data_IF_570753029399
#
_entry.id   IF_570753029399
#
_cell.length_a   1.000
_cell.length_b   1.000
_cell.length_c   1.000
_cell.angle_alpha   90.00
_cell.angle_beta   90.00
_cell.angle_gamma   90.00
#
_symmetry.space_group_name_H-M   'P 1'
#
loop_
_entity.id
_entity.type
_entity.pdbx_description
1 polymer ?
#
# COMPACT_ATOMS: atom_id res chain seq x y z
N UNK A 1 19.12 1.39 11.58
CA UNK A 1 18.96 1.00 13.52
C UNK A 1 18.23 -0.55 12.92
N UNK A 2 19.10 -1.46 13.93
CA UNK A 2 18.89 -2.80 14.07
C UNK A 2 17.36 -3.59 14.40
N UNK A 3 16.84 -2.71 15.12
CA UNK A 3 15.44 -3.28 15.35
C UNK A 3 14.35 -2.75 14.33
N UNK A 4 14.55 -1.92 13.53
CA UNK A 4 14.01 -1.42 12.26
C UNK A 4 14.25 -2.72 11.50
N UNK A 5 15.15 -2.92 11.00
CA UNK A 5 15.62 -3.64 10.03
C UNK A 5 15.22 -5.33 10.38
N UNK A 6 14.59 -5.61 11.46
CA UNK A 6 14.46 -7.12 11.89
C UNK A 6 13.20 -6.80 11.87
N UNK A 7 12.35 -5.76 12.42
CA UNK A 7 11.16 -5.68 11.93
C UNK A 7 10.49 -5.38 10.28
N UNK A 8 10.81 -4.90 9.49
CA UNK A 8 11.17 -5.32 8.49
C UNK A 8 11.21 -6.26 7.37
N UNK A 9 11.78 -7.18 8.20
CA UNK A 9 12.57 -8.44 7.81
C UNK A 9 11.06 -9.70 7.79
N UNK A 10 10.58 -9.46 8.89
CA UNK A 10 9.52 -10.17 9.83
C UNK A 10 8.55 -9.68 8.88
N UNK A 11 8.07 -8.20 8.64
CA UNK A 11 6.78 -7.79 8.12
C UNK A 11 7.03 -8.30 6.59
N UNK A 12 8.10 -8.39 5.66
CA UNK A 12 8.04 -8.89 4.54
C UNK A 12 8.07 -10.38 4.51
N UNK A 13 8.17 -11.41 5.56
CA UNK A 13 8.03 -12.56 5.31
C UNK A 13 6.35 -13.35 4.88
N UNK A 14 6.66 -14.24 4.37
CA UNK A 14 5.73 -14.97 3.18
C UNK A 14 5.15 -15.79 4.39
N UNK A 15 5.80 -16.18 5.51
CA UNK A 15 5.17 -16.83 6.65
C UNK A 15 4.60 -15.60 7.45
N UNK A 16 2.81 -16.62 7.71
CA UNK A 16 1.64 -15.76 8.16
C UNK A 16 2.36 -16.02 9.73
N UNK A 17 3.00 -14.65 10.11
CA UNK A 17 3.36 -15.13 11.44
C UNK A 17 2.82 -14.38 13.12
N UNK A 18 2.70 -14.19 13.90
CA UNK A 18 2.39 -13.05 14.86
C UNK A 18 3.75 -12.27 14.82
N UNK A 19 3.72 -11.15 14.36
CA UNK A 19 5.40 -10.50 15.13
C UNK A 19 4.98 -9.95 16.29
N UNK A 20 6.06 -9.79 17.26
CA UNK A 20 6.36 -9.63 18.89
C UNK A 20 7.18 -8.87 19.19
N UNK A 21 6.80 -7.93 20.06
CA UNK A 21 8.41 -7.46 20.44
C UNK A 21 9.17 -8.27 20.62
N UNK A 22 9.37 -9.21 21.45
CA UNK A 22 9.95 -10.42 21.66
C UNK A 22 10.79 -10.82 20.30
N UNK A 23 10.06 -11.63 19.62
CA UNK A 23 10.53 -11.64 18.31
C UNK A 23 11.54 -10.92 17.46
N UNK A 24 11.28 -9.43 17.06
CA UNK A 24 11.76 -8.43 16.90
C UNK A 24 13.27 -8.32 18.01
N UNK A 25 13.09 -8.03 18.77
CA UNK A 25 14.45 -8.19 19.89
C UNK A 25 15.47 -9.26 19.62
N UNK A 26 14.89 -10.27 19.97
CA UNK A 26 15.65 -11.94 19.77
C UNK A 26 16.72 -11.40 18.50
N UNK A 27 16.11 -11.44 17.25
CA UNK A 27 16.49 -11.23 16.31
C UNK A 27 17.65 -9.68 16.25
N UNK A 28 17.09 -8.97 16.56
CA UNK A 28 18.06 -7.50 16.42
C UNK A 28 19.00 -7.54 17.49
N UNK A 29 19.39 -8.64 18.09
CA UNK A 29 19.91 -8.73 18.98
C UNK A 29 20.53 -7.40 20.32
N UNK A 30 18.99 -6.95 20.68
CA UNK A 30 18.73 -5.95 21.64
C UNK A 30 17.49 -6.68 23.00
N UNK A 31 17.91 -5.60 23.94
CA UNK A 31 17.10 -5.84 25.30
C UNK A 31 15.36 -5.04 24.93
N UNK A 32 14.19 -5.50 25.31
CA UNK A 32 12.68 -5.02 25.51
C UNK A 32 13.19 -4.09 25.99
N UNK A 33 14.31 -3.42 27.54
CA UNK A 33 13.93 -2.58 27.46
C UNK A 33 13.95 -1.19 26.56
N UNK A 34 15.80 -1.77 25.96
CA UNK A 34 16.02 -0.24 24.72
C UNK A 34 14.93 -0.63 23.72
N UNK A 35 14.15 -2.01 23.15
CA UNK A 35 12.95 -1.28 22.41
C UNK A 35 11.76 0.13 22.98
N UNK A 36 11.66 -0.36 24.65
CA UNK A 36 10.50 0.56 24.76
C UNK A 36 11.00 1.83 24.64
N UNK A 37 12.19 2.02 24.93
CA UNK A 37 12.70 3.29 25.23
C UNK A 37 12.87 3.78 23.63
N UNK A 38 12.60 3.60 22.59
CA UNK A 38 12.51 3.72 21.79
C UNK A 38 11.19 3.95 20.83
N UNK A 39 10.06 2.80 21.19
CA UNK A 39 8.82 2.62 20.63
C UNK A 39 8.31 2.05 22.14
N UNK A 40 7.42 3.57 22.60
CA UNK A 40 6.78 3.38 23.59
C UNK A 40 5.06 2.81 23.96
N UNK A 41 4.90 2.77 22.33
CA UNK A 41 3.37 2.27 21.78
C UNK A 41 3.88 0.58 21.44
N UNK A 42 4.95 0.08 21.57
CA UNK A 42 5.47 -0.93 21.00
C UNK A 42 5.77 -1.20 19.50
N UNK A 43 5.28 -2.25 19.16
CA UNK A 43 4.47 -2.63 17.57
C UNK A 43 4.43 -1.71 16.88
N UNK A 44 3.33 -1.10 17.15
CA UNK A 44 2.91 -0.08 16.27
C UNK A 44 3.58 0.71 15.60
N UNK A 45 4.56 1.84 16.68
CA UNK A 45 5.40 2.77 16.52
C UNK A 45 6.02 2.07 15.10
N UNK A 46 6.64 1.00 15.26
CA UNK A 46 7.40 0.54 14.44
C UNK A 46 6.93 0.20 12.87
N UNK A 47 5.67 -0.36 12.95
CA UNK A 47 4.99 -0.45 11.78
C UNK A 47 4.40 0.99 11.37
N UNK A 48 4.27 1.85 11.81
CA UNK A 48 3.43 3.46 11.81
C UNK A 48 4.73 4.28 10.79
N UNK A 49 6.13 3.65 11.99
CA UNK A 49 7.19 4.43 10.55
C UNK A 49 7.42 3.25 9.43
N UNK A 50 7.33 2.18 9.52
CA UNK A 50 7.31 1.59 8.05
C UNK A 50 6.21 1.72 7.04
N UNK A 51 5.46 1.79 7.43
CA UNK A 51 3.81 2.62 6.88
C UNK A 51 4.42 3.46 6.12
N UNK A 52 4.89 4.34 7.08
CA UNK A 52 5.36 5.89 6.49
C UNK A 52 6.62 6.30 5.44
N UNK A 53 7.05 5.17 5.30
CA UNK A 53 8.36 4.64 4.42
C UNK A 53 7.65 4.32 3.44
N UNK A 54 7.19 2.91 3.42
CA UNK A 54 6.50 2.75 2.26
C UNK A 54 5.61 3.52 1.54
N UNK A 55 4.64 4.24 2.31
CA UNK A 55 3.95 5.07 1.14
C UNK A 55 4.85 5.96 0.18
N UNK A 56 5.78 6.93 1.35
CA UNK A 56 6.76 7.20 0.34
C UNK A 56 7.77 6.86 -0.67
N UNK A 57 7.97 6.01 -0.43
CA UNK A 57 8.14 4.84 -1.51
C UNK A 57 7.39 4.63 -2.54
N UNK A 58 6.83 4.33 -2.28
CA UNK A 58 5.57 4.65 -3.31
C UNK A 58 4.93 5.26 -3.82
N UNK A 59 4.52 6.67 -3.33
CA UNK A 59 4.76 8.25 -3.73
C UNK A 59 5.88 8.06 -5.31
N UNK A 60 6.35 8.09 -4.54
CA UNK A 60 8.43 8.25 -5.38
C UNK A 60 8.17 7.74 -6.69
N UNK A 61 7.51 5.75 -6.61
CA UNK A 61 7.85 5.40 -7.99
C UNK A 61 6.55 5.61 -8.69
N UNK A 62 5.58 5.97 -8.18
CA UNK A 62 4.56 6.17 -8.88
C UNK A 62 4.66 7.94 -9.76
N UNK A 63 5.42 8.18 -8.98
CA UNK A 63 5.89 9.34 -9.83
C UNK A 63 7.13 9.06 -10.52
N UNK A 64 7.80 8.59 -10.79
CA UNK A 64 9.01 7.97 -11.94
C UNK A 64 8.27 7.50 -12.83
N UNK A 65 7.20 6.91 -12.47
CA UNK A 65 6.45 6.08 -13.90
C UNK A 65 5.74 6.87 -14.61
N UNK A 66 4.52 7.60 -13.93
CA UNK A 66 3.94 8.79 -14.46
C UNK A 66 4.70 10.01 -15.54
N UNK A 67 5.71 10.12 -14.84
CA UNK A 67 6.78 10.80 -16.20
C UNK A 67 7.68 10.40 -17.07
N UNK A 68 8.15 9.21 -16.73
CA UNK A 68 8.06 8.27 -17.95
C UNK A 68 7.50 7.93 -18.94
N UNK A 69 5.88 7.13 -18.42
CA UNK A 69 4.99 6.51 -19.13
C UNK A 69 4.43 8.25 -19.83
N UNK A 70 4.44 9.35 -18.91
CA UNK A 70 3.35 10.16 -19.29
C UNK A 70 1.68 10.04 -20.01
N UNK A 71 1.68 9.10 -18.55
CA UNK A 71 0.36 8.93 -19.27
C UNK A 71 -0.97 9.69 -19.04
N UNK A 72 -2.63 9.42 -19.95
CA UNK A 72 -3.50 9.93 -19.34
C UNK A 72 -4.09 9.99 -18.01
N UNK A 73 -5.28 10.45 -17.32
CA UNK A 73 -5.77 10.35 -16.11
C UNK A 73 -6.32 8.68 -16.22
N UNK A 74 -6.66 7.86 -16.38
CA UNK A 74 -6.87 6.16 -16.37
C UNK A 74 -5.32 6.11 -16.39
N UNK A 75 -4.55 5.56 -16.92
CA UNK A 75 -3.65 5.37 -17.03
C UNK A 75 -2.59 5.53 -15.58
N UNK A 76 -2.63 6.51 -15.32
CA UNK A 76 -2.34 7.25 -13.53
C UNK A 76 -3.13 6.18 -12.33
N UNK A 77 -4.43 6.22 -12.55
CA UNK A 77 -5.05 5.46 -11.23
C UNK A 77 -4.25 3.83 -11.60
N UNK A 78 -4.10 3.43 -12.79
CA UNK A 78 -3.69 2.26 -12.80
C UNK A 78 -2.27 2.05 -12.51
N UNK A 79 -1.57 3.32 -12.63
CA UNK A 79 -0.10 2.81 -12.16
C UNK A 79 -0.22 2.96 -10.59
N UNK A 80 -0.51 3.97 -9.83
CA UNK A 80 -1.14 4.15 -8.64
C UNK A 80 -1.81 2.68 -8.15
N UNK A 81 -2.59 2.12 -8.58
CA UNK A 81 -3.02 0.98 -8.03
C UNK A 81 -2.30 -0.20 -8.00
N UNK A 82 -1.26 -0.39 -9.39
CA UNK A 82 0.10 -1.32 -9.22
C UNK A 82 0.92 -0.95 -8.23
N UNK A 83 1.81 0.12 -7.99
CA UNK A 83 2.38 0.48 -6.86
C UNK A 83 2.07 0.34 -5.67
N UNK A 84 0.52 0.16 -5.57
CA UNK A 84 -0.01 0.17 -4.22
C UNK A 84 -0.35 -1.31 -3.79
N UNK A 85 -0.54 -1.92 -4.46
CA UNK A 85 -0.87 -3.50 -4.51
C UNK A 85 0.57 -3.98 -4.13
N UNK A 86 1.64 -3.56 -5.13
CA UNK A 86 3.17 -3.85 -5.17
C UNK A 86 3.48 -4.21 -3.50
N UNK A 87 3.05 -2.50 -3.12
CA UNK A 87 4.34 -2.70 -1.71
C UNK A 87 3.32 -3.10 -0.57
N UNK A 88 2.25 -3.44 -0.71
CA UNK A 88 1.16 -4.20 0.33
C UNK A 88 1.46 -5.52 0.31
N UNK A 89 1.41 -5.93 -1.06
CA UNK A 89 2.38 -7.07 -1.33
C UNK A 89 3.97 -7.77 -0.80
N UNK A 90 4.61 -6.26 -0.69
CA UNK A 90 5.94 -6.53 0.27
C UNK A 90 6.26 -6.87 1.47
N UNK A 91 4.65 -6.49 2.48
CA UNK A 91 4.66 -6.36 3.75
C UNK A 91 3.85 -6.98 3.90
N UNK A 92 3.09 -8.59 3.79
CA UNK A 92 1.72 -8.68 4.07
C UNK A 92 1.47 -9.05 5.90
N UNK A 93 2.86 -9.12 6.55
CA UNK A 93 2.61 -9.78 7.63
C UNK A 93 2.53 -8.24 8.45
N UNK A 94 2.79 -6.93 7.89
CA UNK A 94 2.52 -5.33 8.42
C UNK A 94 1.13 -5.67 9.19
N UNK A 95 0.08 -6.26 8.64
CA UNK A 95 -1.01 -6.11 8.50
C UNK A 95 -1.87 -7.41 9.47
N UNK A 96 -1.03 -8.04 9.96
CA UNK A 96 -1.28 -9.63 10.77
C UNK A 96 -1.38 -9.44 12.09
N UNK A 97 -1.82 -8.04 12.31
CA UNK A 97 -2.63 -7.22 13.56
C UNK A 97 -4.02 -7.34 14.23
N UNK A 98 -4.26 -7.14 15.27
CA UNK A 98 -5.48 -7.45 15.74
C UNK A 98 -7.04 -6.51 15.25
N UNK A 99 -6.19 -5.09 14.81
CA UNK A 99 -6.81 -4.35 14.07
C UNK A 99 -6.22 -3.79 13.43
N UNK A 100 -5.91 -2.90 12.06
CA UNK A 100 -5.03 -2.32 11.62
C UNK A 100 -5.56 -0.76 11.88
N UNK A 101 -4.99 0.18 12.36
CA UNK A 101 -5.10 1.43 12.72
C UNK A 101 -5.74 2.36 11.24
N UNK A 102 -6.79 3.02 11.31
CA UNK A 102 -7.46 3.80 10.49
C UNK A 102 -6.91 4.40 9.60
N UNK A 103 -5.95 5.50 10.43
CA UNK A 103 -4.31 6.28 10.09
C UNK A 103 -3.94 5.20 8.72
N UNK A 104 -3.61 4.48 8.89
CA UNK A 104 -2.48 3.50 8.07
C UNK A 104 -3.38 3.52 6.85
N UNK A 105 -4.61 3.30 6.46
CA UNK A 105 -5.88 2.53 5.83
C UNK A 105 -6.24 4.20 4.96
N UNK A 106 -5.63 5.46 5.52
CA UNK A 106 -5.84 6.36 5.23
C UNK A 106 -4.87 7.04 4.46
N UNK A 107 -3.53 7.17 5.05
CA UNK A 107 -2.22 7.23 4.40
C UNK A 107 -1.91 6.47 3.25
N UNK A 108 -2.47 4.72 3.05
CA UNK A 108 -2.14 4.38 2.23
C UNK A 108 -3.29 4.70 1.15
N UNK A 109 -4.78 4.30 1.59
CA UNK A 109 -5.45 5.53 0.19
C UNK A 109 -4.91 6.85 -0.07
N UNK A 110 -4.43 7.63 -0.13
CA UNK A 110 -3.98 8.81 -0.06
C UNK A 110 -3.59 8.77 -1.58
N UNK A 111 -2.96 7.92 -2.06
CA UNK A 111 -1.95 7.98 -3.85
C UNK A 111 -2.97 8.08 -4.42
N UNK A 112 -3.68 6.77 -3.57
CA UNK A 112 -4.88 6.22 -5.29
C UNK A 112 -5.90 7.39 -5.26
N UNK A 113 -6.31 8.35 -4.17
CA UNK A 113 -7.60 9.11 -3.85
C UNK A 113 -7.04 10.32 -4.46
N UNK A 114 -5.83 10.82 -4.44
CA UNK A 114 -4.91 11.80 -5.24
C UNK A 114 -5.00 11.85 -6.88
N UNK A 115 -4.65 10.16 -7.08
CA UNK A 115 -5.04 9.83 -8.94
C UNK A 115 -6.24 9.89 -8.74
N UNK A 116 -7.11 9.28 -8.57
CA UNK A 116 -8.70 9.68 -8.60
C UNK A 116 -9.37 11.41 -8.76
N UNK A 117 -8.60 11.73 -8.08
CA UNK A 117 -8.79 13.07 -8.31
C UNK A 117 -8.78 14.42 -9.17
N UNK A 118 -7.71 13.79 -10.21
CA UNK A 118 -6.60 14.00 -11.17
C UNK A 118 -5.72 15.24 -10.78
N UNK A 119 -5.25 15.20 -9.78
CA UNK A 119 -4.10 15.42 -9.36
C UNK A 119 -3.93 17.07 -8.83
N UNK A 120 -3.77 17.43 -7.48
CA UNK A 120 -3.31 18.62 -7.14
C UNK A 120 -3.60 20.20 -7.47
N UNK A 121 -4.79 20.91 -7.12
CA UNK A 121 -5.00 22.24 -7.50
C UNK A 121 -5.66 22.46 -6.26
N UNK A 122 -6.90 21.49 -5.89
CA UNK A 122 -8.30 22.01 -4.95
C UNK A 122 -7.55 21.85 -3.27
N UNK A 123 -6.70 22.77 -3.04
CA UNK A 123 -6.61 22.55 -1.78
C UNK A 123 -7.83 22.87 -0.84
N UNK A 124 -8.65 22.23 -1.55
CA UNK A 124 -10.17 22.33 -0.87
C UNK A 124 -10.71 20.84 -0.45
N UNK A 125 -9.36 19.98 0.36
CA UNK A 125 -9.31 18.34 0.60
C UNK A 125 -10.30 18.44 2.02
N UNK A 126 -11.61 18.35 1.71
CA UNK A 126 -12.07 17.76 3.13
C UNK A 126 -12.00 16.68 3.44
N UNK A 127 -12.25 16.56 4.38
CA UNK A 127 -12.37 14.79 4.67
C UNK A 127 -13.44 13.80 4.47
N UNK A 128 -14.23 14.38 3.55
CA UNK A 128 -15.19 13.70 2.87
C UNK A 128 -15.15 13.83 1.43
N UNK A 129 -13.69 13.77 0.47
CA UNK A 129 -13.85 13.93 -1.11
C UNK A 129 -14.01 12.61 -1.22
N UNK A 130 -15.46 11.89 -2.56
CA UNK A 130 -15.67 10.86 -3.15
C UNK A 130 -13.94 10.41 -3.34
N UNK A 131 -13.24 10.66 -3.84
CA UNK A 131 -12.23 9.99 -4.40
C UNK A 131 -11.36 8.71 -2.63
N UNK A 132 -11.13 9.56 -1.84
CA UNK A 132 -10.97 9.16 -0.54
C UNK A 132 -12.04 7.95 -0.15
N UNK A 133 -12.53 8.34 -0.09
CA UNK A 133 -13.99 6.92 0.14
C UNK A 133 -13.62 5.59 -0.64
N UNK A 134 -13.08 5.74 -1.67
CA UNK A 134 -13.32 4.62 -2.67
C UNK A 134 -11.98 4.62 -2.52
N UNK A 135 -10.96 4.86 -2.70
CA UNK A 135 -9.83 4.77 -1.94
C UNK A 135 -9.46 4.19 -0.65
N UNK A 136 -10.07 4.27 0.32
CA UNK A 136 -9.95 3.79 1.38
C UNK A 136 -10.85 2.16 1.61
N UNK A 137 -12.03 2.26 1.09
CA UNK A 137 -12.44 1.05 0.45
C UNK A 137 -11.28 0.13 -0.25
N UNK A 138 -11.04 0.70 -1.04
CA UNK A 138 -10.52 -0.53 -1.98
C UNK A 138 -8.97 -0.93 -1.19
N UNK A 139 -8.72 -0.37 -0.53
CA UNK A 139 -7.21 -0.44 0.61
C UNK A 139 -7.24 -1.24 1.33
N UNK A 140 -8.39 -1.22 2.12
CA UNK A 140 -9.40 -1.99 3.17
C UNK A 140 -9.24 -3.30 2.47
N UNK A 141 -9.85 -3.80 1.38
CA UNK A 141 -10.46 -4.76 0.65
C UNK A 141 -9.10 -5.54 0.50
N UNK A 142 -8.26 -4.58 -0.37
CA UNK A 142 -7.12 -5.44 -0.16
C UNK A 142 -6.25 -5.94 0.64
N UNK A 143 -6.18 -5.22 2.04
CA UNK A 143 -5.49 -5.64 3.15
C UNK A 143 -6.62 -6.97 3.49
N UNK A 144 -7.38 -6.90 3.67
CA UNK A 144 -8.58 -8.05 3.74
C UNK A 144 -7.98 -9.26 3.33
N UNK A 145 -7.78 -9.10 1.98
CA UNK A 145 -7.50 -10.77 0.85
C UNK A 145 -6.14 -10.83 1.00
N UNK A 146 -5.37 -10.12 1.61
CA UNK A 146 -3.81 -9.87 2.23
C UNK A 146 -3.69 -11.03 3.10
N UNK A 147 -5.10 -10.94 4.27
CA UNK A 147 -5.05 -11.46 5.55
C UNK A 147 -5.73 -13.42 5.67
N UNK A 148 -6.17 -13.37 4.02
CA UNK A 148 -6.82 -14.40 3.85
C UNK A 148 -5.75 -15.57 3.84
N UNK A 149 -5.90 -16.61 4.52
CA UNK A 149 -5.39 -17.68 4.67
C UNK A 149 -4.69 -18.42 2.89
N UNK A 150 -5.86 -18.27 1.96
CA UNK A 150 -5.40 -18.06 0.45
C UNK A 150 -5.06 -16.67 0.21
N UNK A 151 -4.17 -16.05 0.30
CA UNK A 151 -3.69 -14.62 -0.33
C UNK A 151 -4.01 -14.95 -1.91
N UNK A 152 -4.64 -14.02 -2.47
CA UNK A 152 -4.35 -14.71 -4.51
C UNK A 152 -3.29 -13.72 -4.53
N UNK A 153 -2.95 -14.30 -6.21
CA UNK A 153 -1.81 -14.15 -6.77
C UNK A 153 -1.60 -11.96 -6.95
N UNK A 154 -0.50 -11.07 -6.88
CA UNK A 154 -0.69 -10.45 -7.01
C UNK A 154 -1.13 -9.93 -8.65
N UNK A 155 -0.98 -10.16 -9.79
CA UNK A 155 -1.49 -10.12 -10.78
C UNK A 155 -3.27 -10.59 -10.70
N UNK A 156 -3.55 -11.28 -9.91
CA UNK A 156 -4.79 -11.27 -10.12
C UNK A 156 -5.44 -10.21 -9.00
N UNK A 157 -4.97 -9.80 -7.67
CA UNK A 157 -5.18 -8.73 -7.37
C UNK A 157 -5.15 -6.97 -7.51
N UNK A 158 -3.96 -6.97 -8.81
CA UNK A 158 -4.06 -5.82 -8.99
C UNK A 158 -4.85 -5.83 -10.39
N UNK A 159 -5.26 -6.97 -11.10
CA UNK A 159 -6.37 -6.78 -12.18
C UNK A 159 -7.54 -7.03 -11.52
N UNK A 160 -8.14 -7.16 -10.63
CA UNK A 160 -9.47 -7.32 -9.72
C UNK A 160 -9.91 -6.07 -9.22
N UNK A 161 -8.60 -5.18 -8.71
CA UNK A 161 -8.67 -3.65 -8.08
C UNK A 161 -9.22 -2.55 -9.44
N UNK A 162 -8.26 -2.96 -10.57
CA UNK A 162 -8.39 -1.94 -11.56
C UNK A 162 -10.04 -2.05 -12.03
N UNK A 163 -10.18 -3.70 -12.29
CA UNK A 163 -11.67 -3.80 -12.74
C UNK A 163 -12.74 -3.46 -11.79
N UNK A 164 -12.65 -2.98 -10.58
CA UNK A 164 -13.19 -2.27 -9.80
C UNK A 164 -13.37 -0.53 -9.49
N UNK A 165 -12.20 -0.52 -9.71
CA UNK A 165 -11.57 1.68 -9.29
C UNK A 165 -12.18 1.40 -10.46
N UNK A 166 -11.90 1.82 -11.95
CA UNK A 166 -11.89 2.08 -13.10
C UNK A 166 -13.50 2.46 -13.57
N UNK A 167 -14.28 1.58 -13.21
CA UNK A 167 -15.43 1.75 -14.07
C UNK A 167 -16.28 2.47 -13.19
N UNK A 168 -16.37 2.84 -12.19
CA UNK A 168 -16.81 3.77 -10.89
C UNK A 168 -16.48 5.21 -11.03
N UNK A 169 -14.93 5.50 -11.57
CA UNK A 169 -14.92 6.72 -11.85
C UNK A 169 -15.24 7.12 -13.39
N UNK A 170 -16.18 6.67 -13.71
CA UNK A 170 -16.51 6.65 -14.89
C UNK A 170 -15.38 6.90 -16.79
N UNK A 171 -14.50 6.69 -16.10
CA UNK A 171 -13.39 6.61 -16.85
C UNK A 171 -13.10 5.31 -17.84
N UNK A 172 -14.07 4.93 -18.15
CA UNK A 172 -14.01 3.34 -19.23
C UNK A 172 -14.12 4.11 -20.57
N UNK A 173 -13.15 4.43 -21.78
CA UNK A 173 -13.19 4.50 -22.51
C UNK A 173 -13.14 2.96 -23.38
N UNK A 174 -14.10 2.19 -24.14
CA UNK A 174 -13.86 1.08 -24.29
C UNK A 174 -12.15 0.29 -25.10
N UNK A 175 -11.34 1.88 -25.74
CA UNK A 175 -9.82 1.39 -25.49
C UNK A 175 -9.18 0.93 -24.71
N UNK A 176 -9.74 1.39 -23.37
CA UNK A 176 -8.70 1.18 -22.07
C UNK A 176 -8.75 -0.31 -21.63
N UNK A 177 -9.73 -1.34 -21.95
CA UNK A 177 -9.56 -2.79 -21.70
C UNK A 177 -8.19 -3.43 -21.93
N UNK A 178 -7.92 -3.09 -22.82
CA UNK A 178 -7.11 -4.22 -23.71
C UNK A 178 -5.59 -3.46 -23.49
N UNK A 179 -5.08 -2.16 -23.09
CA UNK A 179 -4.06 -1.11 -23.48
C UNK A 179 -3.57 -1.52 -21.82
N UNK A 180 -4.36 -1.22 -20.36
CA UNK A 180 -4.05 -0.99 -19.83
C UNK A 180 -3.17 -2.46 -19.00
N UNK A 181 -3.74 -3.74 -19.48
CA UNK A 181 -3.12 -5.04 -19.33
C UNK A 181 -1.98 -4.78 -19.79
N UNK A 182 -1.55 -4.74 -20.94
CA UNK A 182 -0.08 -4.33 -21.75
C UNK A 182 0.88 -3.23 -20.73
N UNK A 183 0.30 -2.36 -20.09
CA UNK A 183 1.00 -1.40 -19.13
C UNK A 183 1.33 -2.32 -17.76
N UNK A 184 0.70 -2.47 -17.38
CA UNK A 184 0.74 -3.65 -16.13
C UNK A 184 1.90 -4.76 -16.34
N UNK A 185 2.18 -5.00 -17.78
CA UNK A 185 2.99 -5.70 -18.05
C UNK A 185 4.50 -5.28 -18.49
N UNK A 186 4.28 -4.53 -18.84
CA UNK A 186 5.41 -3.80 -18.93
C UNK A 186 6.11 -2.84 -17.87
N UNK A 187 5.17 -2.27 -16.70
CA UNK A 187 5.89 -2.01 -15.63
C UNK A 187 7.14 -2.32 -14.94
N UNK A 188 8.23 -2.35 -14.65
CA UNK A 188 9.29 -2.94 -13.79
C UNK A 188 8.74 -3.80 -12.86
N UNK A 189 9.19 -4.58 -12.12
CA UNK A 189 8.75 -5.65 -11.07
C UNK A 189 10.25 -5.36 -10.22
N UNK A 190 10.04 -5.02 -9.27
CA UNK A 190 11.19 -5.34 -7.90
C UNK A 190 12.03 -6.33 -8.29
#
# INVERSE_FOLDING_TARGET
MKIFGSAVRQASSRRKQPITVASICKEAGVSSTTFYYHFERGINDVFSELLLRSVRHVEHRIREDVQRENPDANYRVVITIYRLVEELFRYPNMFELESVPREWVQRLAEPLAEAIGGGLDDRDASANHPALIIAEYHVNAIIGLIRRDFTPSFDFMTKLVISQVIPVIGLAEFEFSDRWHNLVHSMPRF
#
